data_IF_504722435852
#
_entry.id   IF_504722435852
#
_cell.length_a   1.000
_cell.length_b   1.000
_cell.length_c   1.000
_cell.angle_alpha   90.00
_cell.angle_beta   90.00
_cell.angle_gamma   90.00
#
_symmetry.space_group_name_H-M   'P 1'
#
loop_
_entity.id
_entity.type
_entity.pdbx_description
1 polymer ?
#
# COMPACT_ATOMS: atom_id res chain seq x y z
N UNK A 1 -8.57 23.71 2.89
CA UNK A 1 -8.06 22.73 2.68
C UNK A 1 -9.58 22.21 1.75
N UNK A 2 -9.44 21.53 0.54
CA UNK A 2 -10.41 20.98 -0.20
C UNK A 2 -10.15 19.30 0.64
N UNK A 3 -11.75 18.85 1.51
CA UNK A 3 -12.01 17.47 2.35
C UNK A 3 -11.78 16.16 1.03
N UNK A 4 -10.79 15.40 1.68
CA UNK A 4 -10.57 14.28 0.98
C UNK A 4 -11.85 12.99 0.88
N UNK A 5 -12.97 13.00 0.09
CA UNK A 5 -13.22 11.90 0.02
C UNK A 5 -13.46 10.65 0.04
N UNK A 6 -13.72 9.51 0.37
CA UNK A 6 -13.44 8.02 -0.34
C UNK A 6 -13.33 7.80 -1.65
N UNK A 7 -12.62 7.34 -2.52
CA UNK A 7 -12.78 6.88 -3.74
C UNK A 7 -14.16 5.97 -3.87
N UNK A 8 -15.02 6.37 -5.03
CA UNK A 8 -15.81 5.98 -5.45
C UNK A 8 -15.76 4.41 -6.01
N UNK A 9 -16.62 3.64 -6.06
CA UNK A 9 -16.08 1.70 -6.41
C UNK A 9 -15.54 2.23 -7.94
N UNK A 10 -16.30 3.23 -8.87
CA UNK A 10 -15.26 2.92 -10.26
C UNK A 10 -14.01 3.90 -10.44
N UNK A 11 -14.19 4.68 -9.44
CA UNK A 11 -12.97 5.45 -8.94
C UNK A 11 -11.81 4.70 -8.85
N UNK A 12 -12.47 3.95 -7.47
CA UNK A 12 -11.24 2.82 -7.28
C UNK A 12 -10.31 1.65 -8.43
N UNK A 13 -11.42 1.54 -9.13
CA UNK A 13 -11.63 0.46 -10.01
C UNK A 13 -10.15 1.24 -10.86
N UNK A 14 -10.56 2.72 -11.55
CA UNK A 14 -9.54 3.03 -12.37
C UNK A 14 -8.58 3.57 -11.77
N UNK A 15 -8.43 3.96 -10.68
CA UNK A 15 -6.69 4.23 -10.33
C UNK A 15 -6.13 2.55 -10.13
N UNK A 16 -6.73 1.88 -9.26
CA UNK A 16 -6.12 0.46 -9.71
C UNK A 16 -5.67 0.04 -11.45
N UNK A 17 -6.20 0.00 -11.83
CA UNK A 17 -6.48 0.08 -13.31
C UNK A 17 -4.94 1.03 -13.72
N UNK A 18 -5.01 1.71 -13.39
CA UNK A 18 -3.44 2.69 -14.08
C UNK A 18 -2.40 2.29 -13.52
N UNK A 19 -2.52 1.87 -12.14
CA UNK A 19 -0.96 1.13 -11.61
C UNK A 19 -0.98 -0.09 -11.82
N UNK A 20 -1.85 -0.92 -12.10
CA UNK A 20 -1.14 -2.21 -12.48
C UNK A 20 -0.92 -2.24 -13.97
N UNK A 21 -1.63 -1.33 -14.75
CA UNK A 21 -1.38 -1.53 -16.31
C UNK A 21 -1.45 0.55 -16.68
N UNK A 22 0.14 0.88 -16.20
CA UNK A 22 0.51 2.64 -16.42
C UNK A 22 0.58 2.70 -18.18
N UNK A 23 -0.02 3.87 -18.34
CA UNK A 23 0.28 3.79 -19.85
C UNK A 23 1.62 4.68 -20.21
N UNK A 24 1.91 4.28 -21.35
CA UNK A 24 3.16 4.56 -21.69
C UNK A 24 3.90 6.04 -21.56
N UNK A 25 4.85 6.28 -21.35
CA UNK A 25 5.33 7.72 -21.19
C UNK A 25 4.64 8.29 -19.84
N UNK A 26 3.89 7.55 -19.16
CA UNK A 26 3.52 8.41 -17.82
C UNK A 26 4.37 8.41 -16.74
N UNK A 27 3.52 8.75 -15.31
CA UNK A 27 4.63 8.93 -14.30
C UNK A 27 5.00 8.11 -13.55
N UNK A 28 3.39 7.26 -13.92
CA UNK A 28 3.08 5.98 -13.09
C UNK A 28 4.08 4.96 -13.21
N UNK A 29 4.45 4.69 -14.80
CA UNK A 29 5.00 3.73 -15.92
C UNK A 29 6.50 4.25 -15.16
N UNK A 30 7.54 5.82 -15.26
CA UNK A 30 8.31 6.32 -14.73
C UNK A 30 8.96 5.80 -13.23
N UNK A 31 7.60 5.67 -12.38
CA UNK A 31 7.94 5.03 -11.01
C UNK A 31 8.05 3.58 -10.93
N UNK A 32 7.53 2.71 -11.77
CA UNK A 32 7.78 1.20 -11.81
C UNK A 32 8.81 1.23 -12.34
N UNK A 33 9.67 1.86 -13.25
CA UNK A 33 10.65 1.45 -14.06
C UNK A 33 12.35 2.07 -13.02
N UNK A 34 11.28 3.02 -12.42
CA UNK A 34 12.39 2.96 -10.90
C UNK A 34 12.72 2.36 -10.26
N UNK A 35 11.74 1.32 -9.82
CA UNK A 35 11.49 0.71 -9.33
C UNK A 35 10.21 0.80 -7.77
N UNK A 36 10.16 1.57 -7.56
CA UNK A 36 8.79 1.94 -6.65
C UNK A 36 7.63 0.86 -6.76
N UNK A 37 7.15 0.23 -5.83
CA UNK A 37 6.56 -0.66 -5.77
C UNK A 37 5.03 -0.31 -5.51
N UNK A 38 4.09 -0.28 -6.50
CA UNK A 38 2.79 0.10 -6.84
C UNK A 38 2.21 -1.11 -6.71
N UNK A 39 2.63 -2.06 -6.78
CA UNK A 39 1.68 -3.34 -6.18
C UNK A 39 1.23 -3.03 -4.21
N UNK A 40 2.01 -2.79 -3.23
CA UNK A 40 1.79 -2.31 -2.02
C UNK A 40 0.39 -1.11 -2.20
N UNK A 41 0.51 0.11 -3.27
CA UNK A 41 -0.14 1.00 -3.21
C UNK A 41 -1.62 0.52 -3.65
N UNK A 42 -1.41 -0.30 -4.94
CA UNK A 42 -2.76 -1.29 -5.14
C UNK A 42 -3.56 -2.38 -3.88
N UNK A 43 -2.69 -2.92 -3.11
CA UNK A 43 -3.11 -3.23 -1.54
C UNK A 43 -3.54 -2.70 -0.51
N UNK A 44 -3.29 -1.50 -0.72
CA UNK A 44 -4.08 -0.48 0.28
C UNK A 44 -5.15 0.53 -0.12
N UNK A 45 -5.19 0.37 -1.18
CA UNK A 45 -6.62 0.86 -2.11
C UNK A 45 -7.62 -0.19 -2.18
N UNK A 46 -7.21 -1.28 -1.95
CA UNK A 46 -8.12 -2.23 -1.65
C UNK A 46 -8.82 -2.81 0.16
N UNK A 47 -7.88 -2.10 0.84
CA UNK A 47 -8.74 -1.98 2.30
C UNK A 47 -8.92 -0.78 2.41
N UNK A 48 -10.07 -1.13 3.19
CA UNK A 48 -10.69 -0.24 4.14
C UNK A 48 -9.66 0.35 5.41
N UNK A 49 -9.84 1.52 5.70
CA UNK A 49 -9.20 2.53 6.90
C UNK A 49 -9.14 1.55 8.03
N UNK A 50 -10.24 1.06 7.98
CA UNK A 50 -9.89 -0.15 10.05
C UNK A 50 -9.05 -1.32 9.70
N UNK A 51 -9.32 -1.82 8.16
CA UNK A 51 -8.41 -2.91 7.56
C UNK A 51 -6.77 -2.41 7.79
N UNK A 52 -6.17 -1.43 6.89
CA UNK A 52 -5.47 -0.86 7.05
C UNK A 52 -4.51 -0.71 8.53
N UNK A 53 -5.39 0.05 9.57
CA UNK A 53 -5.27 0.01 10.84
C UNK A 53 -5.01 -1.50 11.78
N UNK A 54 -5.76 -1.97 11.06
CA UNK A 54 -5.62 -4.04 11.19
C UNK A 54 -4.41 -4.52 11.16
N UNK A 55 -3.79 -4.16 9.91
CA UNK A 55 -2.67 -4.31 9.00
C UNK A 55 -1.45 -3.71 9.34
N UNK A 56 -1.23 -3.08 10.04
CA UNK A 56 -0.58 -2.33 10.50
C UNK A 56 -0.12 -2.71 12.07
N UNK A 57 -1.03 -3.03 12.95
CA UNK A 57 -0.91 -3.65 14.06
C UNK A 57 -0.79 -4.92 14.21
N UNK A 58 -0.69 -5.42 13.35
CA UNK A 58 -0.51 -6.75 12.59
C UNK A 58 1.09 -7.20 12.14
N UNK A 59 1.63 -6.38 11.56
CA UNK A 59 3.07 -6.31 11.44
C UNK A 59 4.02 -5.40 12.93
N UNK A 60 3.23 -4.57 13.56
CA UNK A 60 3.93 -4.17 14.83
C UNK A 60 4.49 -5.65 15.63
N UNK A 61 3.44 -6.24 16.01
CA UNK A 61 3.11 -7.47 16.53
C UNK A 61 4.27 -8.35 15.94
N UNK A 62 4.15 -8.59 14.91
CA UNK A 62 5.37 -9.38 14.66
C UNK A 62 6.50 -9.10 14.63
N UNK A 63 6.91 -7.97 14.53
CA UNK A 63 8.27 -7.48 14.57
C UNK A 63 8.70 -7.41 15.71
N UNK A 64 7.55 -7.48 17.12
CA UNK A 64 8.05 -7.05 18.45
C UNK A 64 8.36 -8.54 18.56
N UNK A 65 7.60 -9.58 18.38
CA UNK A 65 7.75 -11.18 18.18
C UNK A 65 9.73 -11.33 17.92
N UNK A 66 9.91 -10.77 16.57
CA UNK A 66 10.96 -10.99 15.84
C UNK A 66 12.62 -10.48 17.10
N UNK A 67 12.05 -9.29 17.50
CA UNK A 67 13.35 -8.71 18.38
C UNK A 67 13.18 -9.17 19.72
N UNK A 68 12.21 -9.85 20.46
CA UNK A 68 12.32 -10.84 21.68
C UNK A 68 12.72 -12.26 21.43
N UNK A 69 12.86 -12.27 20.42
CA UNK A 69 13.69 -13.60 19.74
C UNK A 69 15.27 -13.14 19.30
N UNK A 70 15.67 -11.82 18.86
CA UNK A 70 17.26 -12.01 18.63
C UNK A 70 17.82 -11.49 20.17
N UNK A 71 16.71 -10.54 21.06
CA UNK A 71 17.68 -10.48 22.37
C UNK A 71 17.85 -11.57 23.17
N UNK A 72 17.19 -12.58 22.96
CA UNK A 72 17.26 -13.69 23.53
C UNK A 72 18.37 -14.84 23.20
N UNK A 73 19.29 -14.63 22.00
CA UNK A 73 20.19 -15.05 21.29
C UNK A 73 21.28 -14.32 22.03
N UNK A 74 21.42 -12.69 22.04
CA UNK A 74 22.88 -12.20 22.73
C UNK A 74 23.04 -12.38 24.01
#
# INVERSE_FOLDING_TARGET
MRELLPLTPDELARAERRLLDPAPGSRIEAARNYGVDLTLLVEQLRLTPAERARKLESASTAMERVRGIARRRS
#
